data_IF_474852551948
#
_entry.id   IF_474852551948
#
_cell.length_a   1.000
_cell.length_b   1.000
_cell.length_c   1.000
_cell.angle_alpha   90.00
_cell.angle_beta   90.00
_cell.angle_gamma   90.00
#
_symmetry.space_group_name_H-M   'P 1'
#
loop_
_entity.id
_entity.type
_entity.pdbx_description
1 polymer ?
#
# COMPACT_ATOMS: atom_id res chain seq x y z
N UNK A 1 11.38 -20.50 3.28
CA UNK A 1 9.90 -21.29 3.36
C UNK A 1 8.61 -20.87 2.87
N UNK A 2 7.97 -20.59 2.38
CA UNK A 2 6.67 -19.75 2.42
C UNK A 2 5.74 -21.31 3.33
N UNK A 3 4.79 -20.84 4.16
CA UNK A 3 4.51 -21.93 5.08
C UNK A 3 3.20 -22.15 4.67
N UNK A 4 2.34 -21.81 3.80
CA UNK A 4 1.38 -22.04 2.93
C UNK A 4 1.11 -21.49 2.07
N UNK A 5 1.26 -22.66 0.65
CA UNK A 5 0.96 -22.19 -1.06
C UNK A 5 -0.33 -22.09 -1.03
N UNK A 6 -1.02 -22.40 -1.08
CA UNK A 6 -2.87 -21.87 -0.88
C UNK A 6 -3.27 -20.40 -0.67
N UNK A 7 -2.63 -20.18 0.79
CA UNK A 7 -2.69 -18.90 0.76
C UNK A 7 -2.27 -17.90 -0.07
N UNK A 8 -0.73 -18.46 -0.18
CA UNK A 8 0.49 -17.51 -1.27
C UNK A 8 -0.99 -17.19 -2.80
N UNK A 9 -1.43 -18.43 -3.13
CA UNK A 9 -1.68 -18.19 -4.70
C UNK A 9 -3.28 -17.71 -4.07
N UNK A 10 -3.82 -17.64 -3.20
CA UNK A 10 -4.96 -16.64 -2.95
C UNK A 10 -4.83 -15.28 -2.74
N UNK A 11 -3.67 -14.79 -2.04
CA UNK A 11 -3.32 -13.53 -1.91
C UNK A 11 -2.98 -13.52 -3.40
N UNK A 12 -2.57 -13.70 -4.27
CA UNK A 12 -2.20 -13.41 -5.69
C UNK A 12 -3.11 -12.73 -6.26
N UNK A 13 -4.31 -14.03 -6.05
CA UNK A 13 -5.59 -13.67 -7.03
C UNK A 13 -6.53 -12.69 -6.46
N UNK A 14 -6.39 -12.31 -5.08
CA UNK A 14 -7.70 -11.65 -4.47
C UNK A 14 -6.93 -10.31 -3.95
N UNK A 15 -5.93 -9.99 -3.63
CA UNK A 15 -5.34 -8.92 -3.10
C UNK A 15 -4.85 -7.78 -4.41
N UNK A 16 -5.64 -6.69 -4.24
CA UNK A 16 -4.88 -6.01 -5.21
C UNK A 16 -4.77 -4.95 -5.03
N UNK A 17 -4.43 -4.71 -3.74
CA UNK A 17 -3.60 -3.23 -2.85
C UNK A 17 -4.49 -2.36 -2.04
N UNK A 18 -4.36 -1.35 -1.88
CA UNK A 18 -4.79 -0.26 -1.00
C UNK A 18 -5.70 0.86 -1.28
N UNK A 19 -6.79 0.93 -0.18
CA UNK A 19 -7.30 2.60 -0.62
C UNK A 19 -9.17 1.82 -0.80
N UNK A 20 -9.59 2.50 -1.41
CA UNK A 20 -11.09 2.65 -1.88
C UNK A 20 -11.05 2.27 -3.18
N UNK A 21 -12.14 1.26 -3.55
CA UNK A 21 -12.24 0.82 -5.15
C UNK A 21 -13.50 1.91 -5.66
N UNK A 22 -14.49 2.75 -4.86
CA UNK A 22 -15.23 3.56 -5.28
C UNK A 22 -14.46 4.67 -5.33
N UNK A 23 -13.29 5.16 -5.24
CA UNK A 23 -12.80 6.88 -5.36
C UNK A 23 -12.65 7.14 -6.90
N UNK A 24 -12.00 8.28 -6.45
CA UNK A 24 -12.10 9.21 -8.38
C UNK A 24 -10.78 9.02 -8.44
N UNK A 25 -9.97 8.45 -7.99
CA UNK A 25 -8.42 8.57 -8.47
C UNK A 25 -7.62 6.70 -8.33
N UNK A 26 -7.29 6.61 -9.23
CA UNK A 26 -6.58 5.03 -9.42
C UNK A 26 -5.45 5.32 -9.59
N UNK A 27 -4.70 4.82 -8.75
CA UNK A 27 -3.05 4.97 -9.39
C UNK A 27 -2.42 3.23 -9.38
N UNK A 28 -2.18 2.82 -10.73
CA UNK A 28 -2.42 1.17 -10.80
C UNK A 28 -0.62 1.25 -11.47
N UNK A 29 -0.22 0.75 -10.44
CA UNK A 29 1.36 -0.25 -10.23
C UNK A 29 1.57 -1.05 -11.14
N UNK A 30 2.98 -1.50 -11.29
CA UNK A 30 3.40 -2.22 -11.53
C UNK A 30 2.85 -3.54 -10.49
N UNK A 31 3.82 -3.90 -9.51
CA UNK A 31 4.24 -4.52 -8.57
C UNK A 31 4.41 -3.42 -7.07
N UNK A 32 3.89 -4.55 -6.07
CA UNK A 32 4.20 -3.41 -4.95
C UNK A 32 5.61 -3.79 -4.49
N UNK A 33 5.76 -2.77 -3.77
CA UNK A 33 7.06 -2.50 -3.32
C UNK A 33 7.23 -3.54 -1.61
N UNK A 34 8.22 -4.35 -1.55
CA UNK A 34 8.84 -5.36 -1.30
C UNK A 34 9.40 -6.57 -0.95
N UNK A 35 8.97 -7.81 -0.62
CA UNK A 35 9.44 -8.78 -0.80
C UNK A 35 10.85 -8.84 -0.92
N UNK A 36 11.38 -8.36 0.69
CA UNK A 36 12.77 -8.51 0.69
C UNK A 36 13.15 -9.64 1.44
N UNK A 37 12.65 -10.39 1.92
CA UNK A 37 12.61 -11.38 2.97
C UNK A 37 11.00 -12.54 2.83
N UNK A 38 11.43 -13.92 2.81
CA UNK A 38 10.09 -14.55 3.60
C UNK A 38 9.35 -14.47 4.66
N UNK A 39 10.02 -13.64 5.32
CA UNK A 39 9.42 -13.76 7.27
C UNK A 39 8.47 -12.10 6.42
N UNK A 40 8.85 -11.61 5.48
CA UNK A 40 8.32 -10.65 5.14
C UNK A 40 6.56 -10.37 4.64
N UNK A 41 7.01 -11.73 3.56
CA UNK A 41 5.90 -12.28 2.72
C UNK A 41 5.09 -13.37 3.55
N UNK A 42 5.82 -14.16 4.57
CA UNK A 42 4.48 -14.39 5.67
C UNK A 42 3.75 -13.58 6.31
N UNK A 43 4.55 -12.59 7.13
CA UNK A 43 4.10 -11.83 7.98
C UNK A 43 2.31 -11.22 6.93
N UNK A 44 2.71 -10.52 5.67
CA UNK A 44 1.71 -9.89 5.18
C UNK A 44 0.52 -10.99 4.96
N UNK A 45 1.14 -12.22 4.39
CA UNK A 45 -0.42 -12.86 4.04
C UNK A 45 -1.02 -13.30 5.48
N UNK A 46 -0.20 -13.62 6.75
CA UNK A 46 -0.67 -13.95 7.78
C UNK A 46 -1.89 -12.54 8.44
N UNK A 47 -1.40 -11.42 8.08
CA UNK A 47 -2.65 -10.31 8.48
C UNK A 47 -3.54 -10.19 7.36
N UNK A 48 -2.82 -10.54 5.93
CA UNK A 48 -4.14 -10.39 5.03
C UNK A 48 -5.44 -11.55 5.23
N UNK A 49 -4.59 -12.75 5.94
CA UNK A 49 -5.49 -13.81 5.95
C UNK A 49 -6.98 -13.75 7.52
N UNK A 50 -5.73 -12.82 8.25
CA UNK A 50 -6.63 -12.82 9.60
C UNK A 50 -7.57 -11.44 9.45
N UNK A 51 -7.60 -10.55 8.52
CA UNK A 51 -8.01 -9.64 7.70
C UNK A 51 -9.10 -9.81 7.19
N UNK A 52 -9.70 -11.01 6.91
CA UNK A 52 -10.91 -11.62 5.77
C UNK A 52 -10.35 -11.36 4.19
N UNK A 53 -9.31 -11.21 4.31
CA UNK A 53 -8.96 -11.78 2.42
C UNK A 53 -9.59 -10.72 1.70
N UNK A 54 -9.09 -9.58 2.25
CA UNK A 54 -9.86 -8.44 1.18
C UNK A 54 -8.82 -8.54 0.11
N UNK A 55 -10.17 -7.83 -1.04
CA UNK A 55 -9.13 -7.52 -2.55
C UNK A 55 -8.80 -6.16 -2.16
N UNK A 56 -9.19 -5.21 -1.37
CA UNK A 56 -8.05 -3.66 -0.69
C UNK A 56 -8.34 -3.84 0.14
N UNK A 57 -7.22 -3.25 1.22
CA UNK A 57 -7.00 -2.68 2.06
C UNK A 57 -6.75 -1.84 2.65
N UNK A 58 -7.12 -1.02 3.92
CA UNK A 58 -6.84 0.49 4.41
C UNK A 58 -4.94 0.42 4.65
N UNK A 59 -4.70 0.89 3.89
CA UNK A 59 -2.59 0.86 3.83
C UNK A 59 -2.28 0.70 5.40
N UNK A 60 -2.53 2.01 5.82
CA UNK A 60 -1.97 2.33 7.42
C UNK A 60 -2.41 1.16 8.48
N UNK A 61 -3.88 0.51 8.10
CA UNK A 61 -4.18 -0.54 8.96
C UNK A 61 -3.18 -1.94 8.57
N UNK A 62 -3.16 -2.23 7.57
CA UNK A 62 -2.67 -3.37 7.00
C UNK A 62 -1.29 -3.22 6.94
N UNK A 63 -0.21 -2.47 7.21
CA UNK A 63 1.24 -2.39 7.34
C UNK A 63 1.26 -2.09 9.23
N UNK A 64 0.05 -1.96 9.98
CA UNK A 64 0.66 -2.42 11.02
C UNK A 64 -0.02 -3.55 11.33
N UNK A 65 -0.96 -4.21 10.97
CA UNK A 65 -1.56 -5.61 10.99
C UNK A 65 -0.24 -6.55 10.53
N UNK A 66 1.03 -6.34 10.13
CA UNK A 66 1.98 -7.26 9.38
C UNK A 66 3.07 -7.47 10.40
N UNK A 67 3.28 -6.61 11.22
CA UNK A 67 3.88 -5.84 12.40
C UNK A 67 5.35 -6.24 11.85
N UNK A 68 5.93 -5.39 10.69
CA UNK A 68 6.96 -4.91 9.88
C UNK A 68 7.20 -3.93 10.07
N UNK A 69 8.46 -3.88 10.88
CA UNK A 69 8.82 -2.07 11.18
C UNK A 69 9.15 -1.48 9.85
N UNK A 70 9.90 -2.06 8.77
CA UNK A 70 10.11 -0.88 7.71
C UNK A 70 8.47 -0.65 7.13
N UNK A 71 7.40 -0.95 6.74
CA UNK A 71 6.63 -0.57 6.97
C UNK A 71 5.63 0.19 7.14
N UNK A 72 5.60 0.02 8.83
CA UNK A 72 5.46 1.19 9.89
C UNK A 72 5.60 1.90 10.25
N UNK A 73 6.77 1.94 9.61
CA UNK A 73 7.71 3.40 9.53
C UNK A 73 7.18 4.64 8.74
N UNK A 74 6.70 4.47 7.85
CA UNK A 74 5.82 5.69 7.14
C UNK A 74 4.46 6.02 7.82
N UNK A 75 4.39 5.87 8.93
CA UNK A 75 3.05 6.13 9.61
C UNK A 75 3.16 6.54 10.95
N UNK A 76 4.54 6.88 11.61
CA UNK A 76 4.90 7.17 12.56
C UNK A 76 5.03 8.58 12.31
N UNK A 77 4.79 9.44 13.58
CA UNK A 77 4.59 11.05 13.88
C UNK A 77 6.06 11.67 13.04
N UNK A 78 7.53 11.14 13.49
CA UNK A 78 8.26 11.62 12.75
C UNK A 78 8.97 10.92 11.03
N UNK A 79 7.96 10.25 10.68
CA UNK A 79 8.20 9.34 9.36
C UNK A 79 8.82 10.24 8.18
N UNK A 80 9.84 10.01 7.32
CA UNK A 80 10.07 10.32 5.73
C UNK A 80 8.99 10.48 5.52
N UNK A 81 9.06 11.28 4.53
CA UNK A 81 8.16 11.11 3.26
C UNK A 81 8.24 9.73 1.90
N UNK A 82 7.67 9.06 1.72
CA UNK A 82 8.19 7.92 0.94
C UNK A 82 7.62 8.54 -0.74
N UNK A 83 9.32 7.98 -1.10
CA UNK A 83 9.50 8.69 -2.64
C UNK A 83 8.15 8.59 -3.46
N UNK A 84 7.79 7.51 -3.90
CA UNK A 84 6.90 6.91 -4.43
C UNK A 84 5.18 7.56 -4.01
N UNK A 85 5.02 7.61 -2.71
CA UNK A 85 3.57 8.17 -2.33
C UNK A 85 3.68 9.38 -2.47
N UNK A 86 4.87 10.35 -2.02
CA UNK A 86 4.86 11.59 -2.28
C UNK A 86 4.50 11.85 -3.82
N UNK A 87 4.52 11.57 -4.47
CA UNK A 87 3.75 11.94 -5.60
C UNK A 87 2.72 11.78 -5.97
N UNK A 88 2.11 10.67 -5.86
CA UNK A 88 0.82 10.12 -5.80
C UNK A 88 0.02 11.00 -5.09
N UNK A 89 0.65 11.46 -3.49
CA UNK A 89 -0.25 12.53 -2.70
C UNK A 89 -0.48 13.95 -3.97
N UNK A 90 1.21 14.28 -4.62
CA UNK A 90 0.50 15.68 -4.85
C UNK A 90 -0.34 15.21 -6.57
N UNK A 91 -0.52 14.60 -7.15
CA UNK A 91 -0.94 14.48 -8.37
C UNK A 91 -2.40 14.11 -7.67
N UNK A 92 -2.52 13.54 -6.59
CA UNK A 92 -4.34 13.40 -6.22
C UNK A 92 -4.54 14.68 -6.43
N UNK A 93 -3.70 15.80 -5.03
CA UNK A 93 -4.48 17.01 -4.54
C UNK A 93 -4.75 17.89 -5.80
N UNK A 94 -3.93 17.83 -6.83
CA UNK A 94 -3.78 18.36 -8.22
C UNK A 94 -5.48 17.92 -8.70
N UNK A 95 -5.46 16.91 -8.93
CA UNK A 95 -6.99 16.18 -9.72
C UNK A 95 -7.67 16.59 -8.90
N UNK A 96 -7.98 16.84 -8.08
CA UNK A 96 -8.49 16.92 -6.84
C UNK A 96 -8.96 18.50 -6.48
N UNK A 97 -8.19 19.81 -7.32
CA UNK A 97 -8.49 20.81 -7.38
C UNK A 97 -7.99 21.12 -6.53
N UNK A 98 -6.70 20.87 -5.74
CA UNK A 98 -6.35 21.50 -4.26
C UNK A 98 -5.22 22.05 -4.68
N UNK A 99 -4.48 23.22 -3.99
CA UNK A 99 -3.42 24.22 -4.54
C UNK A 99 -2.34 22.89 -4.05
N UNK A 100 -0.85 23.26 -4.71
CA UNK A 100 0.22 22.86 -4.21
C UNK A 100 0.06 22.71 -2.79
N UNK A 101 0.37 21.17 -2.16
CA UNK A 101 0.91 21.50 -0.87
C UNK A 101 2.46 21.43 -0.73
N UNK A 102 2.48 21.54 0.67
CA UNK A 102 3.68 22.01 1.34
C UNK A 102 4.40 20.62 1.44
N UNK A 103 5.26 20.51 1.75
CA UNK A 103 6.11 18.76 2.06
C UNK A 103 5.29 18.48 3.33
N UNK A 104 4.87 19.30 4.86
CA UNK A 104 4.68 18.70 5.81
C UNK A 104 3.01 18.31 6.02
N UNK A 105 2.32 18.90 5.10
CA UNK A 105 0.81 18.85 4.49
C UNK A 105 1.08 17.03 3.41
N UNK A 106 1.81 17.28 3.08
CA UNK A 106 2.18 15.70 2.42
C UNK A 106 2.64 14.69 3.43
N UNK A 107 3.00 14.89 4.37
CA UNK A 107 3.58 14.02 5.64
C UNK A 107 2.42 13.61 6.57
N UNK A 108 1.27 15.04 6.20
CA UNK A 108 -0.11 14.58 7.17
C UNK A 108 -0.67 13.70 6.01
N UNK A 109 -0.36 14.29 5.06
CA UNK A 109 -1.32 12.84 4.16
C UNK A 109 -1.19 11.84 4.52
N UNK A 110 0.03 11.32 4.20
CA UNK A 110 0.92 9.99 4.10
C UNK A 110 0.44 9.31 5.01
N UNK A 111 0.47 9.85 6.68
CA UNK A 111 -0.04 9.14 7.64
C UNK A 111 -1.48 8.56 8.18
N UNK A 112 -1.93 9.73 7.76
CA UNK A 112 -3.28 10.04 8.35
C UNK A 112 -4.46 9.55 7.17
N UNK A 113 -4.30 9.47 6.00
CA UNK A 113 -5.54 9.79 5.15
C UNK A 113 -4.71 8.72 3.56
N UNK A 114 -3.70 9.05 3.14
CA UNK A 114 -3.26 8.42 1.90
C UNK A 114 -3.74 6.72 1.82
N UNK A 115 -4.53 6.90 0.41
CA UNK A 115 -4.96 5.19 0.85
C UNK A 115 -5.80 4.46 1.35
N UNK A 116 -6.38 5.21 2.05
CA UNK A 116 -7.24 4.09 3.10
C UNK A 116 -8.76 4.30 2.49
N UNK A 117 -9.50 3.13 3.16
CA UNK A 117 -10.73 2.45 2.49
C UNK A 117 -11.86 3.68 2.19
N UNK A 118 -11.74 5.11 2.72
CA UNK A 118 -13.00 6.16 2.91
C UNK A 118 -12.24 7.62 2.30
N UNK A 119 -10.98 7.58 1.33
CA UNK A 119 -10.15 8.31 0.76
C UNK A 119 -10.65 8.28 -0.34
N UNK A 120 -9.86 9.39 -1.17
CA UNK A 120 -9.84 9.47 -2.51
C UNK A 120 -9.16 8.93 -3.64
N UNK A 121 -8.70 8.00 -3.29
CA UNK A 121 -7.34 7.02 -4.27
C UNK A 121 -7.49 5.79 -3.62
N UNK A 122 -7.30 4.92 -5.03
CA UNK A 122 -6.99 3.43 -4.95
C UNK A 122 -5.67 3.09 -5.34
N UNK A 123 -4.68 2.64 -4.60
CA UNK A 123 -3.46 2.12 -5.24
C UNK A 123 -3.47 0.32 -5.50
N UNK A 124 -3.95 0.24 -6.72
CA UNK A 124 -3.47 -1.31 -7.43
C UNK A 124 -1.90 -1.81 -7.79
N UNK A 125 -2.29 -2.87 -7.68
CA UNK A 125 -1.19 -3.13 -8.52
C UNK A 125 -1.35 -4.32 -9.35
N UNK A 126 -0.78 -4.54 -10.95
CA UNK A 126 -0.88 -5.46 -12.01
C UNK A 126 -0.56 -6.63 -11.41
N UNK A 127 0.96 -6.92 -11.39
CA UNK A 127 1.36 -8.31 -10.40
C UNK A 127 1.08 -8.35 -9.26
N UNK A 128 0.90 -9.12 -8.60
CA UNK A 128 0.66 -9.84 -7.24
C UNK A 128 1.62 -9.97 -6.20
N UNK A 129 3.11 -10.27 -6.43
CA UNK A 129 4.10 -10.07 -6.11
C UNK A 129 4.88 -8.78 -6.55
N UNK A 130 6.19 -8.67 -5.59
CA UNK A 130 7.31 -8.00 -5.59
C UNK A 130 8.33 -8.94 -6.61
N UNK A 131 8.32 -8.48 -7.54
CA UNK A 131 10.09 -8.76 -8.58
C UNK A 131 10.82 -8.21 -9.11
N UNK A 132 11.96 -7.32 -7.82
CA UNK A 132 12.80 -6.49 -8.62
C UNK A 132 13.66 -7.05 -9.01
N UNK A 133 13.20 -6.42 -10.57
CA UNK A 133 14.58 -7.09 -11.96
C UNK A 133 14.19 -7.16 -12.79
N UNK A 134 12.43 -7.15 -13.30
CA UNK A 134 12.14 -7.36 -14.67
C UNK A 134 12.72 -5.73 -15.06
N UNK A 135 13.51 -5.96 -16.38
CA UNK A 135 14.13 -4.84 -17.10
C UNK A 135 12.88 -4.26 -17.95
N UNK A 136 11.77 -3.04 -17.77
CA UNK A 136 11.14 -2.87 -18.44
C UNK A 136 12.14 -2.08 -19.42
#
# INVERSE_FOLDING_TARGET
MIADEELLYSFANAFFGYGNLEAPIWFVGMEEGGGTSVGEINARLTAWNQRGRRCVEDLPEFCRATRVAHLNQWFDPRSNIQRTWNRLILMSAVLMGKEPLDLESRKVIQRSSFAREQENESLLELFPFPSPGIRQ
#
